data_IF_384915350878
#
_entry.id   IF_384915350878
#
_cell.length_a   1.000
_cell.length_b   1.000
_cell.length_c   1.000
_cell.angle_alpha   90.00
_cell.angle_beta   90.00
_cell.angle_gamma   90.00
#
_symmetry.space_group_name_H-M   'P 1'
#
loop_
_entity.id
_entity.type
_entity.pdbx_description
1 polymer ?
#
# COMPACT_ATOMS: atom_id res chain seq x y z
N UNK A 1 84.47 -51.05 55.67
CA UNK A 1 82.88 -51.03 55.67
C UNK A 1 82.96 -52.18 54.72
N UNK A 2 81.99 -53.62 54.67
CA UNK A 2 82.07 -54.71 54.00
C UNK A 2 81.63 -54.34 52.61
N UNK A 3 82.36 -54.42 51.92
CA UNK A 3 82.15 -54.65 50.10
C UNK A 3 80.79 -55.16 49.85
N UNK A 4 80.71 -56.47 50.39
CA UNK A 4 79.95 -57.34 50.33
C UNK A 4 78.25 -56.91 50.41
N UNK A 5 77.95 -56.56 51.51
CA UNK A 5 76.98 -55.42 52.00
C UNK A 5 76.56 -54.39 51.06
N UNK A 6 77.74 -54.06 50.86
CA UNK A 6 77.25 -52.58 49.98
C UNK A 6 76.70 -53.16 48.19
N UNK A 7 77.31 -54.18 47.83
CA UNK A 7 76.88 -55.50 46.76
C UNK A 7 75.31 -55.16 46.77
N UNK A 8 74.93 -55.81 48.15
CA UNK A 8 73.39 -56.62 48.49
C UNK A 8 72.48 -55.21 48.29
N UNK A 9 73.04 -54.20 49.12
CA UNK A 9 72.33 -53.11 49.26
C UNK A 9 71.74 -52.75 47.88
N UNK A 10 73.13 -52.35 46.95
CA UNK A 10 72.84 -51.73 45.74
C UNK A 10 72.41 -52.53 44.81
N UNK A 11 72.14 -53.86 44.96
CA UNK A 11 71.23 -54.85 43.97
C UNK A 11 69.98 -54.97 44.99
N UNK A 12 69.38 -54.82 45.78
CA UNK A 12 68.52 -54.58 46.48
C UNK A 12 67.42 -53.37 46.24
N UNK A 13 68.41 -52.33 45.57
CA UNK A 13 68.03 -50.71 45.38
C UNK A 13 67.94 -50.78 43.35
N UNK A 14 68.22 -51.47 43.22
CA UNK A 14 68.39 -51.80 41.95
C UNK A 14 67.18 -52.50 41.42
N UNK A 15 67.44 -53.63 42.60
CA UNK A 15 65.54 -54.72 42.04
C UNK A 15 64.27 -53.47 42.76
N UNK A 16 64.52 -52.89 44.03
CA UNK A 16 63.37 -51.71 43.78
C UNK A 16 63.04 -50.89 43.01
N UNK A 17 63.93 -50.25 42.51
CA UNK A 17 63.77 -49.53 41.66
C UNK A 17 63.08 -49.92 40.17
N UNK A 18 63.35 -51.10 39.41
CA UNK A 18 62.95 -51.91 38.40
C UNK A 18 61.71 -51.75 38.83
N UNK A 19 61.49 -52.94 40.05
CA UNK A 19 59.91 -53.13 40.48
C UNK A 19 59.02 -51.25 40.21
N UNK A 20 59.42 -50.76 41.21
CA UNK A 20 58.74 -49.47 40.80
C UNK A 20 58.60 -49.08 39.30
N UNK A 21 59.76 -48.98 38.72
CA UNK A 21 59.05 -48.75 37.02
C UNK A 21 58.88 -49.33 36.67
N UNK A 22 58.40 -51.02 36.53
CA UNK A 22 57.64 -51.55 36.20
C UNK A 22 56.17 -51.09 36.29
N UNK A 23 56.01 -51.37 37.67
CA UNK A 23 54.64 -50.49 38.34
C UNK A 23 54.35 -49.49 37.71
N UNK A 24 55.02 -48.23 37.39
CA UNK A 24 54.73 -46.81 36.73
C UNK A 24 54.52 -47.49 35.05
N UNK A 25 54.89 -48.36 34.48
CA UNK A 25 54.92 -48.66 33.17
C UNK A 25 53.67 -49.42 33.12
N UNK A 26 53.18 -50.32 33.99
CA UNK A 26 51.62 -50.82 34.09
C UNK A 26 50.72 -50.01 34.02
N UNK A 27 50.64 -49.21 34.93
CA UNK A 27 49.68 -47.97 35.18
C UNK A 27 49.88 -46.92 33.92
N UNK A 28 50.94 -46.77 33.77
CA UNK A 28 50.88 -45.80 32.23
C UNK A 28 50.06 -46.33 30.94
N UNK A 29 50.13 -47.87 30.63
CA UNK A 29 50.08 -48.77 29.70
C UNK A 29 48.47 -48.57 29.88
N UNK A 30 47.75 -49.10 30.99
CA UNK A 30 46.80 -49.24 31.92
C UNK A 30 45.44 -48.16 30.99
N UNK A 31 46.40 -46.50 31.46
CA UNK A 31 45.47 -44.98 31.40
C UNK A 31 46.07 -44.67 30.00
N UNK A 32 47.03 -45.32 29.68
CA UNK A 32 47.17 -44.76 27.66
C UNK A 32 45.62 -45.83 26.81
N UNK A 33 45.53 -47.38 27.81
CA UNK A 33 44.40 -47.66 26.82
C UNK A 33 43.10 -47.57 27.33
N UNK A 34 43.10 -47.31 28.21
CA UNK A 34 41.94 -45.80 28.54
C UNK A 34 41.63 -44.65 27.81
N UNK A 35 42.37 -44.16 27.65
CA UNK A 35 42.69 -42.97 26.96
C UNK A 35 42.23 -43.58 25.50
N UNK A 36 42.95 -44.09 24.52
CA UNK A 36 42.41 -44.81 23.66
C UNK A 36 40.90 -45.20 22.98
N UNK A 37 40.68 -45.84 23.87
CA UNK A 37 38.89 -46.11 24.30
C UNK A 37 38.13 -44.84 23.62
N UNK A 38 38.45 -43.95 25.14
CA UNK A 38 37.65 -42.81 25.13
C UNK A 38 38.01 -42.47 23.96
N UNK A 39 38.98 -42.12 23.09
CA UNK A 39 39.35 -41.28 21.49
C UNK A 39 38.55 -42.08 20.68
N UNK A 40 38.51 -43.22 21.02
CA UNK A 40 37.44 -43.90 19.78
C UNK A 40 35.67 -43.69 20.17
N UNK A 41 35.18 -44.35 21.14
CA UNK A 41 33.91 -43.93 21.52
C UNK A 41 33.81 -42.30 21.16
N UNK A 42 34.57 -40.92 21.39
CA UNK A 42 34.59 -39.82 20.70
C UNK A 42 34.58 -39.56 19.57
N UNK A 43 35.21 -40.20 18.49
CA UNK A 43 35.62 -40.58 17.16
C UNK A 43 34.16 -40.63 16.56
N UNK A 44 33.51 -41.97 17.13
CA UNK A 44 32.38 -42.51 16.56
C UNK A 44 31.06 -41.47 17.13
N UNK A 45 31.20 -40.79 17.85
CA UNK A 45 30.29 -39.80 18.51
C UNK A 45 30.65 -38.22 17.75
N UNK A 46 31.41 -38.49 16.98
CA UNK A 46 31.79 -36.85 15.99
C UNK A 46 31.31 -37.58 14.60
N UNK A 47 31.26 -38.60 14.17
CA UNK A 47 30.86 -39.39 13.21
C UNK A 47 29.64 -38.93 13.25
N UNK A 48 28.95 -39.59 14.14
CA UNK A 48 27.28 -39.67 14.05
C UNK A 48 26.86 -38.10 14.55
N UNK A 49 27.59 -37.62 14.86
CA UNK A 49 26.65 -35.52 15.05
C UNK A 49 27.21 -35.02 13.72
N UNK A 50 28.11 -35.51 12.77
CA UNK A 50 28.39 -34.83 11.79
C UNK A 50 27.89 -35.21 10.33
N UNK A 51 27.03 -36.28 10.43
CA UNK A 51 25.98 -37.05 10.25
C UNK A 51 24.70 -36.03 10.53
N UNK A 52 24.12 -36.03 11.35
CA UNK A 52 23.24 -35.46 11.66
C UNK A 52 23.36 -33.96 11.45
N UNK A 53 24.34 -33.71 11.15
CA UNK A 53 24.55 -31.64 10.90
C UNK A 53 24.46 -31.42 9.42
N UNK A 54 24.77 -32.63 8.48
CA UNK A 54 24.79 -32.84 7.49
C UNK A 54 23.08 -32.82 6.80
N UNK A 55 22.58 -33.74 7.71
CA UNK A 55 21.05 -34.10 7.51
C UNK A 55 20.27 -32.72 7.49
N UNK A 56 20.70 -31.90 8.67
CA UNK A 56 20.19 -30.57 9.09
C UNK A 56 20.06 -29.71 8.21
N UNK A 57 21.97 -29.72 7.39
CA UNK A 57 22.11 -28.25 6.53
C UNK A 57 21.43 -28.91 5.85
N UNK A 58 20.88 -29.96 4.44
CA UNK A 58 19.92 -30.27 3.77
C UNK A 58 18.61 -30.05 4.55
N UNK A 59 17.70 -30.42 5.55
CA UNK A 59 16.55 -29.57 5.55
C UNK A 59 16.58 -28.14 5.41
N UNK A 60 17.73 -27.46 6.25
CA UNK A 60 18.00 -26.03 6.03
C UNK A 60 17.50 -25.68 4.11
N UNK A 61 18.27 -26.50 3.67
CA UNK A 61 18.16 -25.80 2.22
C UNK A 61 16.97 -26.30 1.69
N UNK A 62 16.23 -27.28 1.85
CA UNK A 62 15.00 -27.40 1.29
C UNK A 62 13.52 -26.26 1.80
N UNK A 63 13.87 -25.63 3.47
CA UNK A 63 13.35 -25.02 3.98
C UNK A 63 13.48 -23.56 3.26
N UNK A 64 14.44 -23.48 2.89
CA UNK A 64 14.77 -21.84 2.25
C UNK A 64 14.45 -21.96 0.88
N UNK A 65 14.20 -23.37 0.32
CA UNK A 65 13.74 -23.22 -1.45
C UNK A 65 12.41 -23.25 -1.45
N UNK A 66 11.82 -23.56 -0.12
CA UNK A 66 10.23 -23.68 0.06
C UNK A 66 9.78 -22.23 0.30
N UNK A 67 10.47 -21.45 1.13
CA UNK A 67 9.98 -20.08 1.66
C UNK A 67 10.26 -19.68 0.51
N UNK A 68 11.18 -19.55 -0.52
CA UNK A 68 11.49 -18.94 -1.66
C UNK A 68 10.10 -18.86 -2.55
N UNK A 69 10.13 -20.27 -3.11
CA UNK A 69 8.86 -20.65 -3.74
C UNK A 69 7.43 -19.87 -3.34
N UNK A 70 7.42 -19.67 -1.43
CA UNK A 70 5.89 -19.13 -1.66
C UNK A 70 6.12 -17.95 -1.36
N UNK A 71 7.52 -17.24 -0.93
CA UNK A 71 7.31 -15.35 -0.37
C UNK A 71 7.12 -14.94 -2.37
N UNK A 72 8.10 -15.41 -3.43
CA UNK A 72 7.52 -14.89 -4.62
C UNK A 72 6.48 -14.60 -5.04
N UNK A 73 5.52 -15.83 -5.17
CA UNK A 73 3.65 -15.83 -5.67
C UNK A 73 2.91 -14.47 -4.37
N UNK A 74 3.20 -14.58 -3.19
CA UNK A 74 2.68 -13.54 -2.22
C UNK A 74 2.69 -12.31 -3.05
N UNK A 75 4.18 -11.59 -3.00
CA UNK A 75 4.79 -10.17 -3.38
C UNK A 75 3.79 -10.25 -4.48
N UNK A 76 3.72 -10.92 -5.65
CA UNK A 76 2.84 -10.88 -7.15
C UNK A 76 1.45 -10.99 -6.87
N UNK A 77 1.35 -11.96 -5.57
CA UNK A 77 -0.36 -11.81 -5.59
C UNK A 77 -0.97 -10.76 -4.59
N UNK A 78 -0.18 -10.02 -3.68
CA UNK A 78 -0.68 -8.61 -3.31
C UNK A 78 -0.48 -7.58 -4.21
N UNK A 79 0.42 -7.51 -5.21
CA UNK A 79 0.85 -6.82 -6.68
C UNK A 79 -1.13 -6.74 -7.27
N UNK A 80 -1.27 -8.08 -7.14
CA UNK A 80 -2.42 -8.27 -7.75
C UNK A 80 -3.82 -7.69 -7.70
N UNK A 81 -3.79 -7.88 -5.89
CA UNK A 81 -4.79 -7.62 -5.16
C UNK A 81 -4.88 -6.26 -4.92
N UNK A 82 -3.82 -5.52 -5.12
CA UNK A 82 -3.99 -3.81 -5.11
C UNK A 82 -4.23 -3.39 -6.34
N UNK A 83 -3.79 -3.74 -7.57
CA UNK A 83 -3.79 -3.35 -9.11
C UNK A 83 -6.18 -3.43 -9.38
N UNK A 84 -6.43 -4.98 -8.70
CA UNK A 84 -7.63 -4.69 -9.03
C UNK A 84 -8.65 -4.08 -7.74
N UNK A 85 -7.92 -3.57 -6.39
CA UNK A 85 -8.54 -2.47 -5.56
C UNK A 85 -8.74 -1.59 -6.18
N UNK A 86 -7.83 -1.30 -7.11
CA UNK A 86 -7.67 0.51 -7.57
C UNK A 86 -8.75 0.47 -8.85
N UNK A 87 -8.51 -0.84 -9.74
CA UNK A 87 -9.36 -1.16 -10.83
C UNK A 87 -11.23 -0.81 -10.31
N UNK A 88 -11.50 -1.56 -9.02
CA UNK A 88 -12.81 -2.07 -8.33
C UNK A 88 -13.27 -0.72 -8.48
N UNK A 89 -11.93 0.52 -7.48
CA UNK A 89 -12.24 1.35 -6.99
C UNK A 89 -13.03 2.56 -8.02
N UNK A 90 -11.90 2.62 -9.02
CA UNK A 90 -12.12 3.58 -10.18
C UNK A 90 -13.32 3.47 -11.13
N UNK A 91 -13.96 1.78 -11.47
CA UNK A 91 -15.32 1.60 -11.55
C UNK A 91 -16.02 1.96 -10.75
N UNK A 92 -15.97 1.58 -9.71
CA UNK A 92 -17.37 2.41 -8.62
C UNK A 92 -17.08 3.90 -8.97
N UNK A 93 -16.45 4.68 -8.71
CA UNK A 93 -16.61 6.20 -9.20
C UNK A 93 -17.01 6.43 -10.38
N UNK A 94 -16.76 5.70 -11.21
CA UNK A 94 -16.88 5.87 -12.85
C UNK A 94 -18.30 5.86 -12.76
N UNK A 95 -18.95 4.69 -12.24
CA UNK A 95 -20.70 4.45 -12.08
C UNK A 95 -21.45 5.46 -11.06
N UNK A 96 -20.73 5.26 -10.64
CA UNK A 96 -21.59 6.99 -9.66
C UNK A 96 -21.21 8.25 -10.17
N UNK A 97 -19.92 8.39 -11.17
CA UNK A 97 -19.63 9.96 -11.79
C UNK A 97 -21.10 10.72 -12.21
N UNK A 98 -22.64 10.59 -12.36
CA UNK A 98 -23.72 10.95 -12.68
C UNK A 98 -24.28 11.38 -11.61
N UNK A 99 -23.83 10.68 -10.01
CA UNK A 99 -24.96 11.35 -8.74
C UNK A 99 -23.74 12.63 -8.54
N UNK A 100 -24.91 12.85 -7.30
CA UNK A 100 -24.59 13.96 -6.13
C UNK A 100 -25.19 13.37 -4.98
N UNK A 101 -24.45 13.73 -4.17
CA UNK A 101 -25.41 13.42 -2.31
C UNK A 101 -25.43 15.06 -2.22
N UNK A 102 -27.14 14.96 -1.86
CA UNK A 102 -27.45 15.77 -0.97
C UNK A 102 -27.70 16.09 0.21
N UNK A 103 -27.22 16.87 1.27
CA UNK A 103 -27.62 16.47 2.64
C UNK A 103 -28.57 17.48 3.30
N UNK A 104 -29.31 17.71 4.36
CA UNK A 104 -30.04 18.73 4.47
C UNK A 104 -31.48 18.87 4.01
N UNK A 105 -31.81 18.12 3.09
CA UNK A 105 -33.16 17.95 2.32
C UNK A 105 -34.12 17.94 3.46
N UNK A 106 -35.37 18.44 4.42
CA UNK A 106 -36.28 17.82 4.96
C UNK A 106 -36.89 16.75 4.44
N UNK A 107 -36.53 15.26 5.54
CA UNK A 107 -37.34 14.50 5.06
C UNK A 107 -38.75 14.41 5.39
N UNK A 108 -39.80 13.61 4.73
CA UNK A 108 -41.26 13.41 5.16
C UNK A 108 -41.60 11.70 5.45
N UNK A 109 -42.03 11.55 6.42
CA UNK A 109 -42.36 10.31 6.81
C UNK A 109 -43.39 9.68 5.29
N UNK A 110 -42.91 8.44 4.93
CA UNK A 110 -43.27 7.59 3.95
C UNK A 110 -42.88 8.15 2.34
N UNK A 111 -42.32 8.89 2.68
CA UNK A 111 -41.77 9.83 1.20
C UNK A 111 -41.26 8.83 0.17
N UNK A 112 -42.07 8.59 -1.19
CA UNK A 112 -41.05 8.02 -2.08
C UNK A 112 -40.45 8.19 -3.03
N UNK A 113 -39.97 7.84 -3.78
CA UNK A 113 -38.46 8.12 -5.16
C UNK A 113 -39.20 9.34 -5.92
N UNK A 114 -40.17 9.82 -6.03
CA UNK A 114 -41.10 10.91 -7.05
C UNK A 114 -40.65 11.91 -6.29
N UNK A 115 -41.75 11.28 -5.15
CA UNK A 115 -41.14 12.95 -4.41
C UNK A 115 -39.87 13.79 -3.72
N UNK A 116 -39.16 12.37 -3.30
CA UNK A 116 -37.64 12.91 -3.31
C UNK A 116 -37.37 13.46 -4.30
N UNK A 117 -37.27 13.49 -5.56
CA UNK A 117 -36.53 13.96 -7.22
C UNK A 117 -37.18 14.97 -7.38
N UNK A 118 -38.81 15.46 -6.82
CA UNK A 118 -39.36 16.90 -7.41
C UNK A 118 -38.40 17.78 -5.76
N UNK A 119 -38.50 16.88 -4.51
CA UNK A 119 -37.75 17.78 -3.65
C UNK A 119 -35.90 18.24 -4.04
N UNK A 120 -35.69 17.46 -4.81
CA UNK A 120 -34.14 18.04 -5.79
C UNK A 120 -34.42 18.83 -6.25
N UNK A 121 -35.68 18.52 -7.64
CA UNK A 121 -35.57 19.64 -8.68
C UNK A 121 -35.97 21.18 -8.38
N UNK A 122 -36.39 21.39 -7.28
CA UNK A 122 -37.11 22.62 -6.13
C UNK A 122 -36.28 23.14 -5.90
N UNK A 123 -35.11 22.32 -5.21
CA UNK A 123 -33.98 22.42 -4.59
C UNK A 123 -33.58 23.64 -5.89
N UNK A 124 -32.78 23.17 -6.52
CA UNK A 124 -31.96 23.06 -7.92
C UNK A 124 -32.67 24.39 -8.46
N UNK A 125 -33.87 24.26 -8.51
CA UNK A 125 -34.84 25.48 -9.53
C UNK A 125 -34.53 26.76 -8.55
N UNK A 126 -35.06 26.66 -7.24
CA UNK A 126 -35.12 28.16 -6.19
C UNK A 126 -33.53 28.64 -5.33
N UNK A 127 -32.92 27.44 -5.43
CA UNK A 127 -31.96 27.75 -4.48
C UNK A 127 -30.53 27.74 -5.22
N UNK A 128 -30.36 27.38 -6.72
CA UNK A 128 -29.28 27.16 -7.56
C UNK A 128 -29.78 28.23 -8.54
N UNK A 129 -30.52 28.52 -8.60
CA UNK A 129 -31.30 29.12 -9.88
C UNK A 129 -30.83 28.51 -11.23
N UNK A 130 -31.28 27.34 -11.49
CA UNK A 130 -30.48 26.49 -12.64
C UNK A 130 -32.23 26.05 -13.37
N UNK A 131 -32.04 26.30 -14.51
CA UNK A 131 -33.10 25.56 -14.91
C UNK A 131 -33.59 23.68 -14.74
N UNK A 132 -34.55 23.69 -15.00
CA UNK A 132 -34.88 21.89 -14.44
C UNK A 132 -34.42 21.04 -15.22
N UNK A 133 -33.51 20.39 -14.03
CA UNK A 133 -32.74 19.46 -14.70
C UNK A 133 -33.68 18.11 -14.48
N UNK A 134 -32.82 17.33 -15.62
CA UNK A 134 -33.91 15.82 -15.50
C UNK A 134 -32.88 14.46 -14.60
N UNK A 135 -33.92 14.06 -13.94
CA UNK A 135 -33.00 13.07 -12.59
C UNK A 135 -33.57 11.76 -13.29
N UNK A 136 -32.73 10.84 -13.39
CA UNK A 136 -33.11 9.42 -13.79
C UNK A 136 -33.89 8.78 -12.49
N UNK A 137 -33.28 9.04 -10.86
CA UNK A 137 -33.69 8.56 -9.87
C UNK A 137 -33.13 9.38 -8.95
N UNK A 138 -33.89 9.79 -8.08
CA UNK A 138 -33.31 10.71 -6.57
C UNK A 138 -34.17 9.58 -4.95
N UNK A 139 -33.13 9.03 -4.47
CA UNK A 139 -33.60 8.34 -3.28
C UNK A 139 -32.90 8.45 -2.02
N UNK A 140 -33.37 8.11 -0.57
CA UNK A 140 -32.55 8.51 0.51
C UNK A 140 -31.63 7.04 0.66
N UNK A 141 -30.58 7.24 1.33
CA UNK A 141 -29.37 6.34 1.59
C UNK A 141 -29.63 6.53 2.82
N UNK A 142 -29.57 5.32 3.72
CA UNK A 142 -28.82 5.16 4.93
C UNK A 142 -29.69 5.20 6.01
N UNK A 143 -29.24 4.86 7.01
CA UNK A 143 -30.43 4.09 8.49
C UNK A 143 -31.46 5.56 8.61
N UNK A 144 -32.80 5.32 9.19
CA UNK A 144 -33.37 6.52 9.65
C UNK A 144 -32.99 7.39 10.95
N UNK A 145 -32.89 8.45 10.81
CA UNK A 145 -32.21 9.11 12.11
C UNK A 145 -33.09 10.15 12.97
N UNK A 146 -33.68 10.00 13.85
CA UNK A 146 -34.43 11.51 14.13
C UNK A 146 -33.90 12.93 14.44
N UNK A 147 -32.68 12.85 14.63
CA UNK A 147 -31.82 13.90 14.33
C UNK A 147 -31.37 14.71 13.43
N UNK A 148 -30.67 13.87 11.75
CA UNK A 148 -30.93 14.43 10.80
C UNK A 148 -31.41 14.10 9.92
N UNK A 149 -31.81 14.20 8.78
CA UNK A 149 -32.40 13.52 7.37
C UNK A 149 -31.82 13.05 7.01
N UNK A 150 -31.70 11.93 6.32
CA UNK A 150 -31.03 10.90 5.35
C UNK A 150 -30.39 12.04 4.14
N UNK A 151 -29.38 11.47 3.47
CA UNK A 151 -28.60 11.78 2.41
C UNK A 151 -29.45 11.18 1.06
N UNK A 152 -29.95 12.18 0.79
CA UNK A 152 -30.43 11.92 -1.04
C UNK A 152 -29.45 11.91 -1.91
N UNK A 153 -29.25 10.79 -2.78
CA UNK A 153 -28.59 10.19 -3.61
C UNK A 153 -29.25 10.66 -5.09
N UNK A 154 -28.78 11.59 -5.66
CA UNK A 154 -29.90 12.21 -7.35
C UNK A 154 -28.57 11.78 -8.10
N UNK A 155 -29.57 11.16 -8.93
CA UNK A 155 -28.73 10.44 -10.05
C UNK A 155 -28.98 10.95 -11.09
N UNK A 156 -28.38 11.79 -12.20
CA UNK A 156 -28.67 12.65 -13.15
C UNK A 156 -28.71 12.22 -14.39
N UNK A 157 -29.67 12.22 -15.83
CA UNK A 157 -29.42 11.79 -16.82
C UNK A 157 -28.11 12.63 -17.55
N UNK A 158 -27.94 13.62 -17.84
CA UNK A 158 -26.72 14.21 -18.16
C UNK A 158 -25.45 14.72 -17.76
N UNK A 159 -24.05 14.39 -17.61
CA UNK A 159 -23.05 15.08 -17.01
C UNK A 159 -22.94 16.26 -16.38
N UNK A 160 -23.38 16.91 -17.60
CA UNK A 160 -23.18 18.79 -17.63
C UNK A 160 -24.01 19.21 -16.65
N UNK A 161 -25.51 18.67 -16.83
CA UNK A 161 -26.07 19.17 -15.35
C UNK A 161 -25.84 18.95 -14.20
N UNK A 162 -25.42 17.89 -14.01
CA UNK A 162 -24.41 17.28 -12.75
C UNK A 162 -23.49 18.25 -12.30
N UNK A 163 -22.88 18.58 -13.37
CA UNK A 163 -21.55 19.46 -13.17
C UNK A 163 -21.89 21.17 -13.12
N UNK A 164 -22.93 21.59 -13.19
CA UNK A 164 -23.50 22.89 -13.68
C UNK A 164 -24.68 23.20 -12.08
N UNK A 165 -24.93 22.07 -11.29
CA UNK A 165 -25.24 22.03 -9.49
C UNK A 165 -24.15 21.93 -9.09
N UNK A 166 -22.85 21.12 -8.89
CA UNK A 166 -22.05 21.06 -8.03
C UNK A 166 -21.00 22.76 -8.35
N UNK A 167 -20.77 23.25 -9.54
CA UNK A 167 -20.55 24.43 -9.71
C UNK A 167 -21.16 25.72 -8.95
N UNK A 168 -22.38 25.04 -9.13
CA UNK A 168 -23.24 26.36 -8.14
C UNK A 168 -23.72 25.77 -6.27
N UNK A 169 -23.37 25.00 -6.25
CA UNK A 169 -23.57 24.60 -4.63
C UNK A 169 -22.87 25.87 -3.64
N UNK A 170 -22.49 26.75 -3.90
CA UNK A 170 -21.62 27.82 -3.20
C UNK A 170 -22.84 28.53 -2.66
N UNK A 171 -23.96 28.64 -3.98
CA UNK A 171 -24.82 29.52 -3.65
C UNK A 171 -26.14 29.03 -2.31
N UNK A 172 -25.55 27.37 -1.61
CA UNK A 172 -25.90 26.89 -0.36
C UNK A 172 -25.80 27.51 0.64
N UNK A 173 -24.39 28.08 0.70
CA UNK A 173 -23.80 28.23 2.35
C UNK A 173 -24.79 29.09 2.79
N UNK A 174 -24.67 29.15 3.78
CA UNK A 174 -25.79 29.33 5.19
C UNK A 174 -27.04 28.62 5.69
N UNK A 175 -27.68 27.56 3.96
CA UNK A 175 -28.91 27.27 4.29
C UNK A 175 -28.56 25.82 4.87
N UNK A 176 -28.07 25.60 5.16
CA UNK A 176 -27.57 24.06 6.16
C UNK A 176 -27.98 23.01 5.11
N UNK A 177 -28.01 23.00 3.37
CA UNK A 177 -27.89 22.06 2.44
C UNK A 177 -26.62 21.85 1.81
N UNK A 178 -26.01 21.05 1.74
CA UNK A 178 -24.87 20.60 1.42
C UNK A 178 -24.83 19.78 -0.11
N UNK A 179 -23.83 19.65 -0.89
CA UNK A 179 -24.12 19.13 -2.03
C UNK A 179 -22.34 18.66 -2.19
N UNK A 180 -22.36 17.08 -2.53
CA UNK A 180 -20.94 16.79 -2.51
C UNK A 180 -21.22 15.61 -3.62
N UNK A 181 -20.02 14.93 -4.16
CA UNK A 181 -19.59 14.11 -5.12
C UNK A 181 -19.78 12.74 -4.57
N UNK A 182 -20.61 12.13 -5.25
CA UNK A 182 -21.05 10.03 -4.49
C UNK A 182 -19.56 9.87 -5.63
N UNK A 183 -18.54 9.42 -4.27
CA UNK A 183 -17.64 8.75 -4.92
C UNK A 183 -17.42 7.35 -3.92
N UNK A 184 -16.92 6.36 -4.39
CA UNK A 184 -16.30 4.91 -3.67
C UNK A 184 -15.86 5.46 -2.31
N UNK A 185 -16.35 4.12 -1.01
CA UNK A 185 -15.53 4.36 0.16
C UNK A 185 -14.20 4.96 0.35
N UNK A 186 -13.33 4.29 -0.27
CA UNK A 186 -11.52 4.61 -0.62
C UNK A 186 -11.53 5.99 -1.06
N UNK A 187 -12.51 6.36 -1.93
CA UNK A 187 -11.90 7.84 -2.64
C UNK A 187 -12.86 9.00 -1.15
N UNK A 188 -13.67 8.80 -0.68
CA UNK A 188 -14.45 9.55 0.60
C UNK A 188 -13.45 9.55 2.12
N UNK A 189 -12.50 8.64 1.84
CA UNK A 189 -11.65 8.42 2.96
C UNK A 189 -10.22 9.14 2.49
N UNK A 190 -9.63 9.25 1.61
CA UNK A 190 -9.02 9.82 0.81
C UNK A 190 -9.42 11.87 1.02
N UNK A 191 -10.38 11.74 0.68
CA UNK A 191 -11.18 13.43 0.26
C UNK A 191 -11.24 13.44 2.39
N UNK A 192 -11.53 12.53 3.15
CA UNK A 192 -11.70 12.92 4.27
C UNK A 192 -10.73 13.29 5.16
N UNK A 193 -9.36 12.55 4.78
CA UNK A 193 -7.96 12.77 5.60
C UNK A 193 -7.10 14.15 4.77
N UNK A 194 -7.92 14.70 3.70
CA UNK A 194 -7.55 15.80 3.50
C UNK A 194 -8.07 17.10 3.75
N UNK A 195 -9.24 16.96 4.19
CA UNK A 195 -10.17 17.70 4.79
C UNK A 195 -9.12 18.70 5.91
N UNK A 196 -8.55 18.14 7.05
CA UNK A 196 -7.54 19.35 7.96
C UNK A 196 -6.66 20.10 6.82
N UNK A 197 -5.98 19.50 5.52
CA UNK A 197 -5.05 20.26 4.97
C UNK A 197 -5.83 21.40 4.22
N UNK A 198 -7.24 21.49 4.14
CA UNK A 198 -8.02 21.68 3.10
C UNK A 198 -8.14 23.27 4.21
N UNK A 199 -8.88 22.85 5.53
CA UNK A 199 -9.30 24.08 6.25
C UNK A 199 -7.68 24.93 6.48
N UNK A 200 -6.56 24.21 7.20
CA UNK A 200 -5.98 25.23 6.92
C UNK A 200 -5.47 26.26 5.99
N UNK A 201 -5.32 25.78 4.71
CA UNK A 201 -5.65 26.61 3.51
C UNK A 201 -5.93 27.38 3.50
N UNK A 202 -7.28 26.93 3.71
CA UNK A 202 -8.21 28.26 4.28
C UNK A 202 -8.29 29.29 4.89
N UNK A 203 -8.07 28.63 6.31
CA UNK A 203 -7.72 29.65 7.08
C UNK A 203 -6.30 30.55 6.63
N UNK A 204 -5.72 30.37 6.41
CA UNK A 204 -4.43 31.18 5.98
C UNK A 204 -5.04 31.85 4.69
N UNK A 205 -6.09 32.08 3.97
CA UNK A 205 -7.04 33.20 3.02
C UNK A 205 -6.64 32.78 1.45
N UNK A 206 -5.65 31.01 1.53
CA UNK A 206 -5.58 30.65 -0.02
C UNK A 206 -7.29 29.66 -0.56
N UNK A 207 -7.09 29.80 -1.72
CA UNK A 207 -8.08 29.16 -2.93
C UNK A 207 -8.10 27.74 -2.33
N UNK A 208 -8.63 27.05 -1.45
CA UNK A 208 -8.51 25.02 -1.41
C UNK A 208 -10.01 24.34 -1.85
N UNK A 209 -9.70 23.52 -2.59
CA UNK A 209 -11.02 22.51 -2.81
C UNK A 209 -10.85 21.19 -3.46
N UNK A 210 -12.01 20.57 -3.62
CA UNK A 210 -11.28 19.27 -4.23
C UNK A 210 -11.93 19.43 -5.53
N UNK A 211 -11.06 18.15 -6.79
CA UNK A 211 -11.03 18.01 -7.81
C UNK A 211 -11.28 16.36 -7.89
N UNK A 212 -12.24 15.37 -7.76
CA UNK A 212 -12.19 14.16 -7.57
C UNK A 212 -11.37 14.12 -5.99
N UNK A 213 -10.63 12.88 -5.97
CA UNK A 213 -9.70 12.90 -4.68
C UNK A 213 -8.49 13.63 -4.55
N UNK A 214 -8.33 14.60 -5.22
CA UNK A 214 -7.40 15.79 -5.12
C UNK A 214 -7.27 17.00 -4.56
N UNK A 215 -6.98 17.26 -3.68
CA UNK A 215 -7.12 18.61 -3.34
C UNK A 215 -5.99 19.77 -4.03
N UNK A 216 -7.07 20.97 -4.38
CA UNK A 216 -5.91 21.93 -5.04
C UNK A 216 -5.85 22.87 -4.43
N UNK A 217 -4.83 23.74 -3.69
CA UNK A 217 -4.64 24.89 -2.99
C UNK A 217 -4.30 25.94 -4.27
N UNK A 218 -4.81 26.92 -4.08
CA UNK A 218 -4.49 28.12 -4.98
C UNK A 218 -4.25 29.54 -3.91
N UNK A 219 -3.25 29.97 -4.76
CA UNK A 219 -3.03 31.83 -4.35
C UNK A 219 -4.15 32.51 -4.63
N UNK A 220 -4.73 33.66 -4.00
CA UNK A 220 -5.47 34.48 -4.28
C UNK A 220 -5.10 35.45 -5.76
N UNK A 221 -3.74 35.63 -5.94
CA UNK A 221 -3.20 36.24 -6.95
C UNK A 221 -3.12 36.06 -7.73
N UNK A 222 -3.29 34.07 -8.15
CA UNK A 222 -3.17 33.52 -9.37
C UNK A 222 -4.56 33.90 -11.04
N UNK A 223 -5.16 34.68 -10.22
CA UNK A 223 -6.21 34.70 -11.00
C UNK A 223 -6.34 35.75 -12.18
N UNK A 224 -4.88 36.26 -12.53
CA UNK A 224 -4.82 37.43 -13.43
C UNK A 224 -3.64 37.01 -14.92
N UNK A 225 -3.58 35.33 -14.94
CA UNK A 225 -2.73 35.46 -15.86
C UNK A 225 -3.41 33.95 -16.72
N UNK A 226 -4.78 34.30 -16.97
CA UNK A 226 -4.66 33.22 -18.11
C UNK A 226 -6.58 33.48 -18.20
N UNK A 227 -6.51 34.83 -19.11
CA UNK A 227 -7.24 35.24 -20.17
C UNK A 227 -6.29 36.35 -21.41
N UNK A 228 -5.59 36.30 -21.53
CA UNK A 228 -5.19 37.22 -22.53
C UNK A 228 -3.89 36.72 -23.24
N UNK A 229 -4.55 35.70 -24.31
CA UNK A 229 -3.35 35.04 -25.52
C UNK A 229 -4.37 34.57 -26.73
N UNK A 230 -5.20 35.30 -27.01
CA UNK A 230 -6.18 35.07 -27.90
C UNK A 230 -7.15 35.91 -28.81
N UNK A 231 -6.48 37.39 -28.80
CA UNK A 231 -6.56 37.92 -29.38
C UNK A 231 -5.30 39.00 -29.85
N UNK A 232 -5.48 39.32 -31.56
CA UNK A 232 -4.57 40.04 -31.96
C UNK A 232 -3.18 38.81 -32.57
N UNK A 233 -3.23 38.68 -33.71
CA UNK A 233 -3.22 39.57 -35.01
C UNK A 233 -3.83 38.70 -36.02
N UNK A 234 -4.58 39.65 -36.84
CA UNK A 234 -5.04 39.13 -38.28
C UNK A 234 -4.58 40.48 -39.39
N UNK A 235 -4.23 40.09 -40.50
CA UNK A 235 -4.74 40.57 -41.68
C UNK A 235 -2.57 41.12 -41.93
N UNK A 236 -2.28 40.76 -43.28
CA UNK A 236 -2.27 41.17 -44.45
C UNK A 236 -1.39 40.09 -45.33
N UNK A 237 -2.05 40.14 -46.32
CA UNK A 237 -2.33 39.50 -48.12
C UNK A 237 -0.91 38.96 -48.80
N UNK A 238 -1.01 37.85 -49.55
CA UNK A 238 -0.69 37.80 -50.97
C UNK A 238 0.64 37.81 -51.42
N UNK A 239 1.17 36.19 -51.83
CA UNK A 239 1.45 35.93 -53.51
C UNK A 239 1.59 34.43 -54.05
N UNK A 240 0.95 34.43 -54.83
CA UNK A 240 1.12 32.76 -55.42
C UNK A 240 2.36 32.81 -55.72
N UNK A 241 2.98 31.46 -56.25
CA UNK A 241 3.73 30.66 -56.71
C UNK A 241 3.63 29.18 -57.34
N UNK A 242 2.98 28.87 -58.35
CA UNK A 242 3.11 27.31 -58.92
C UNK A 242 4.88 26.87 -58.84
N UNK A 243 4.76 25.81 -58.82
CA UNK A 243 5.08 24.66 -59.92
C UNK A 243 4.73 23.17 -59.64
N UNK A 244 4.54 22.46 -61.21
CA UNK A 244 4.27 21.36 -61.20
C UNK A 244 5.52 19.83 -61.79
N UNK A 245 5.53 19.22 -60.75
CA UNK A 245 5.88 17.37 -61.47
C UNK A 245 6.32 16.70 -60.60
N UNK A 246 5.99 15.53 -60.57
CA UNK A 246 5.74 14.85 -61.61
C UNK A 246 5.16 13.60 -60.88
N UNK A 247 4.11 12.36 -61.60
CA UNK A 247 3.72 11.17 -61.06
C UNK A 247 4.50 10.32 -61.86
N UNK A 248 5.39 9.01 -60.33
CA UNK A 248 5.64 7.97 -60.57
C UNK A 248 5.76 6.92 -59.72
N UNK A 249 4.47 6.09 -60.17
CA UNK A 249 3.79 4.91 -59.93
C UNK A 249 4.98 3.83 -59.35
N UNK A 250 4.98 3.39 -58.06
CA UNK A 250 5.49 2.34 -57.94
C UNK A 250 4.93 1.37 -56.39
N UNK A 251 3.94 0.42 -56.40
CA UNK A 251 4.06 -0.70 -55.97
C UNK A 251 4.75 -1.18 -54.49
N UNK A 252 4.48 -1.36 -53.30
CA UNK A 252 5.00 -2.10 -52.28
C UNK A 252 4.56 -2.12 -50.99
N UNK A 253 3.93 -3.44 -50.54
CA UNK A 253 3.47 -3.39 -49.21
C UNK A 253 4.61 -3.89 -48.58
N UNK A 254 4.39 -3.68 -47.04
CA UNK A 254 4.87 -4.35 -45.87
C UNK A 254 4.75 -3.44 -44.37
N UNK A 255 3.49 -4.30 -43.77
CA UNK A 255 3.97 -4.17 -42.20
C UNK A 255 4.57 -3.11 -41.94
N UNK A 256 3.36 -2.51 -40.89
CA UNK A 256 3.69 -1.55 -39.39
C UNK A 256 4.03 -2.19 -38.75
N UNK A 257 5.58 -1.68 -38.17
CA UNK A 257 6.38 -1.81 -36.65
C UNK A 257 7.22 -0.60 -36.23
N UNK A 258 6.83 -0.16 -34.84
CA UNK A 258 8.25 0.65 -34.36
C UNK A 258 7.38 2.18 -34.39
N UNK A 259 8.37 2.89 -32.86
CA UNK A 259 8.52 2.28 -31.76
C UNK A 259 7.67 3.09 -31.07
N UNK A 260 8.72 2.28 -29.11
CA UNK A 260 8.66 2.50 -28.22
C UNK A 260 9.77 4.05 -28.06
N UNK A 261 9.50 4.86 -27.43
CA UNK A 261 10.59 5.70 -26.87
C UNK A 261 10.04 6.48 -25.66
N UNK A 262 10.26 5.98 -24.41
CA UNK A 262 10.13 7.22 -23.32
C UNK A 262 11.34 6.83 -22.39
N UNK A 263 12.39 8.09 -22.45
CA UNK A 263 13.05 8.09 -21.65
C UNK A 263 13.72 8.04 -20.14
N UNK A 264 15.01 7.42 -19.61
CA UNK A 264 15.20 6.91 -18.87
C UNK A 264 15.54 8.24 -17.69
N UNK A 265 16.06 8.53 -16.88
CA UNK A 265 16.61 9.47 -15.73
C UNK A 265 16.09 10.07 -14.70
N UNK A 266 15.79 10.00 -13.38
CA UNK A 266 17.13 9.54 -12.25
C UNK A 266 16.35 9.32 -11.29
N UNK A 267 17.33 8.39 -10.49
CA UNK A 267 16.91 8.09 -9.21
C UNK A 267 17.18 9.23 -8.30
N UNK A 268 16.51 9.33 -6.92
CA UNK A 268 16.78 9.46 -5.88
C UNK A 268 15.98 9.33 -4.43
N UNK A 269 16.90 7.98 -3.90
CA UNK A 269 16.79 7.32 -2.55
C UNK A 269 17.12 8.53 -1.40
N UNK A 270 16.20 8.31 -0.24
CA UNK A 270 16.14 8.53 1.17
C UNK A 270 15.81 7.65 2.00
N UNK A 271 16.63 7.34 3.11
CA UNK A 271 16.43 5.93 3.67
C UNK A 271 15.16 5.85 4.74
N UNK A 272 15.16 4.66 4.73
CA UNK A 272 13.66 4.56 5.82
C UNK A 272 14.86 3.94 7.45
N UNK A 273 14.50 4.39 8.29
CA UNK A 273 14.72 4.14 9.85
C UNK A 273 13.02 3.65 10.57
N UNK A 274 13.67 2.49 11.37
CA UNK A 274 12.52 1.34 11.47
C UNK A 274 11.29 1.45 12.83
N UNK A 275 10.98 0.21 12.57
CA UNK A 275 9.60 0.53 13.02
C UNK A 275 9.92 -0.35 14.57
N UNK A 276 9.83 0.24 16.00
CA UNK A 276 9.83 -0.08 17.23
C UNK A 276 7.89 -0.35 17.55
N UNK A 277 7.82 -1.94 18.01
CA UNK A 277 6.74 -2.27 18.25
C UNK A 277 6.14 -1.96 19.61
N UNK A 278 5.26 -1.70 19.80
CA UNK A 278 4.45 -2.37 21.39
C UNK A 278 3.24 -3.03 21.08
N UNK A 279 2.99 -4.07 21.27
CA UNK A 279 1.71 -4.74 21.56
C UNK A 279 1.01 -4.28 22.80
N UNK A 280 -0.23 -3.60 22.94
CA UNK A 280 -0.76 -3.63 24.07
C UNK A 280 -1.93 -4.64 24.02
N UNK A 281 -1.92 -5.51 25.24
CA UNK A 281 -2.64 -6.60 25.23
C UNK A 281 -3.72 -5.73 26.05
N UNK A 282 -5.12 -5.80 25.49
CA UNK A 282 -6.24 -5.70 25.49
C UNK A 282 -7.18 -6.59 26.62
N UNK A 283 -6.80 -6.99 28.06
CA UNK A 283 -7.82 -7.81 29.06
C UNK A 283 -8.54 -7.12 28.98
N UNK A 284 -10.06 -7.62 28.75
CA UNK A 284 -11.44 -7.06 29.53
C UNK A 284 -11.93 -8.41 29.85
N UNK A 285 -11.60 -8.06 31.21
CA UNK A 285 -12.79 -8.65 32.47
C UNK A 285 -14.46 -8.53 32.18
N UNK A 286 -14.94 -10.13 31.72
CA UNK A 286 -16.26 -10.17 31.87
C UNK A 286 -16.82 -9.97 33.01
N UNK A 287 -17.36 -9.13 34.25
CA UNK A 287 -18.37 -9.40 35.23
C UNK A 287 -19.28 -9.59 34.93
N UNK A 288 -19.62 -10.91 35.54
CA UNK A 288 -20.70 -11.34 35.37
C UNK A 288 -21.59 -10.22 36.62
N UNK A 289 -22.54 -10.27 36.11
CA UNK A 289 -24.09 -9.72 37.28
C UNK A 289 -25.17 -11.02 37.01
N UNK A 290 -25.61 -11.66 38.24
CA UNK A 290 -26.65 -11.77 38.52
C UNK A 290 -27.19 -10.95 39.04
N UNK A 291 -28.67 -11.11 37.99
CA UNK A 291 -29.99 -10.65 38.86
C UNK A 291 -30.97 -11.40 37.74
#
# INVERSE_FOLDING_TARGET
MDLDAIKVLLDSQAKAFHTAMDFVAEQFKSRIQEAEATIQDLSRSLEFTQADVKDLQNEVKELRKLQSESVAPNDVLKSQVKDLEHRLNYQEDYSRRNNLRISGIVEKPGETWEETAISVSKLIEEKLQLPAVKLERAHRTGPVSSSRPRIVTARFEKFHEREAVMRNARKLKGSNIYIDEDLCPTSQEIRKSQIPLMKKARAEGKIAFFKHTRLIIKDKSDNYQSQDSSRNEGVSTHEAKSDVTEAVDRTGASDGKQPDDSIRGAVGESPAEPLTGVWARNARTRSRKKQ
#
